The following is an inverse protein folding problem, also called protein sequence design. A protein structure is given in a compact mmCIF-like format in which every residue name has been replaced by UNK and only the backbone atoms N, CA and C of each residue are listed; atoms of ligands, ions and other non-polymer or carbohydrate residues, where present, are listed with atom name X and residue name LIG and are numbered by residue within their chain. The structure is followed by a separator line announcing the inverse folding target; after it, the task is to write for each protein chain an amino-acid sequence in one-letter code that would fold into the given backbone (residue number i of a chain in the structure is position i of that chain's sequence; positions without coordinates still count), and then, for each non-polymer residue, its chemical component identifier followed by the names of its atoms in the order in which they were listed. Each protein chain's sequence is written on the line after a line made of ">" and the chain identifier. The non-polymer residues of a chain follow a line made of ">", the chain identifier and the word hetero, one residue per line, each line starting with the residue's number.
data_IF_881136555051
#
_entry.id   IF_881136555051
#
_cell.length_a   1.000
_cell.length_b   1.000
_cell.length_c   1.000
_cell.angle_alpha   90.00
_cell.angle_beta   90.00
_cell.angle_gamma   90.00
#
_symmetry.space_group_name_H-M   'P 1'
#
loop_
_entity.id
_entity.type
_entity.pdbx_description
1 polymer ?
#
# COMPACT_ATOMS: atom_id res chain seq x y z
N UNK A 1 14.40 5.09 32.98
CA UNK A 1 15.01 3.91 31.81
C UNK A 1 14.92 2.87 31.55
N UNK A 2 13.94 2.84 30.28
CA UNK A 2 13.80 1.42 29.62
C UNK A 2 14.50 0.71 29.05
N UNK A 3 14.25 -0.21 30.28
CA UNK A 3 15.59 -1.51 29.50
C UNK A 3 14.54 -2.69 28.81
N UNK A 4 13.28 -2.47 28.22
CA UNK A 4 13.11 -3.52 27.52
C UNK A 4 12.28 -2.85 25.78
N UNK A 5 13.38 -2.04 25.51
CA UNK A 5 13.45 -1.87 23.97
C UNK A 5 14.16 -3.16 23.44
N UNK A 6 13.72 -4.28 22.97
CA UNK A 6 13.76 -5.16 21.81
C UNK A 6 14.21 -4.33 20.23
N UNK A 7 15.12 -3.71 20.46
CA UNK A 7 15.65 -3.03 18.94
C UNK A 7 16.70 -3.77 18.61
N UNK A 8 16.49 -4.77 18.09
CA UNK A 8 17.41 -5.27 16.81
C UNK A 8 18.32 -4.59 16.39
N UNK A 9 20.03 -5.07 16.41
CA UNK A 9 20.74 -3.61 15.79
C UNK A 9 20.22 -4.08 14.33
N UNK A 10 21.53 -3.38 13.45
CA UNK A 10 20.92 -2.97 11.96
C UNK A 10 20.85 -4.05 11.26
N UNK A 11 19.53 -4.64 10.65
CA UNK A 11 19.26 -5.51 10.04
C UNK A 11 19.43 -5.49 8.67
N UNK A 12 20.93 -5.90 7.92
CA UNK A 12 21.24 -6.06 6.70
C UNK A 12 20.17 -6.85 5.96
N UNK A 13 19.39 -5.83 5.25
CA UNK A 13 17.75 -6.44 4.22
C UNK A 13 18.04 -5.47 2.74
N UNK A 14 17.48 -6.60 1.76
CA UNK A 14 17.80 -5.51 0.49
C UNK A 14 16.38 -4.44 0.54
N UNK A 15 15.14 -5.22 1.47
CA UNK A 15 14.24 -3.92 1.69
C UNK A 15 14.07 -2.88 2.25
N UNK A 16 13.61 -1.92 1.87
CA UNK A 16 13.16 -0.71 2.78
C UNK A 16 12.98 -1.12 4.33
N UNK A 17 14.12 -0.71 5.50
CA UNK A 17 13.15 -1.02 6.51
C UNK A 17 12.29 0.39 7.45
N UNK A 18 12.14 1.62 6.66
CA UNK A 18 10.80 2.05 7.16
C UNK A 18 9.50 1.93 6.64
N UNK A 19 9.04 2.22 7.69
CA UNK A 19 7.42 1.98 7.53
C UNK A 19 7.12 3.48 6.57
N UNK A 20 5.73 3.16 5.68
CA UNK A 20 5.36 3.84 4.37
C UNK A 20 4.91 5.27 5.59
N UNK A 21 4.94 6.50 5.64
CA UNK A 21 4.25 7.40 6.02
C UNK A 21 5.09 8.07 7.09
N UNK A 22 6.20 7.10 7.99
CA UNK A 22 7.02 7.49 9.26
C UNK A 22 7.92 8.67 8.95
N UNK A 23 8.26 9.68 9.74
CA UNK A 23 9.25 10.53 9.84
C UNK A 23 10.71 10.40 8.84
N UNK A 24 11.32 9.16 9.16
CA UNK A 24 12.33 8.28 8.32
C UNK A 24 11.95 8.10 6.90
N UNK A 25 10.79 8.08 6.09
CA UNK A 25 10.40 7.84 5.49
C UNK A 25 9.71 9.49 4.78
N UNK A 26 9.01 10.09 5.21
CA UNK A 26 8.76 11.23 4.61
C UNK A 26 7.74 11.74 3.73
N UNK A 27 7.45 10.37 3.48
CA UNK A 27 6.13 10.28 2.37
C UNK A 27 4.85 10.68 3.44
N UNK A 28 3.87 11.38 2.74
CA UNK A 28 2.27 11.38 3.36
C UNK A 28 1.58 10.74 2.68
N UNK A 29 1.29 9.34 3.06
CA UNK A 29 0.45 8.42 2.00
C UNK A 29 -0.81 9.35 1.82
N UNK A 30 -1.77 10.09 3.16
CA UNK A 30 -2.97 10.84 2.71
C UNK A 30 -2.69 11.79 1.54
N UNK A 31 -1.88 12.59 1.31
CA UNK A 31 -1.41 13.71 0.29
C UNK A 31 -1.69 12.93 -1.18
N UNK A 32 -0.95 11.82 -0.72
CA UNK A 32 -1.19 10.63 -2.78
C UNK A 32 -1.75 9.73 -2.54
N UNK A 33 -3.39 10.12 -1.54
CA UNK A 33 -4.54 9.65 -1.43
C UNK A 33 -5.67 9.84 -3.10
N UNK A 34 -5.65 9.03 -3.85
CA UNK A 34 -6.64 9.59 -5.37
C UNK A 34 -8.04 8.87 -4.37
N UNK A 35 -8.69 9.87 -4.84
CA UNK A 35 -10.49 9.82 -5.30
C UNK A 35 -10.98 9.16 -6.32
N UNK A 36 -11.65 7.52 -6.04
CA UNK A 36 -12.19 6.71 -7.23
C UNK A 36 -13.74 6.76 -6.67
N UNK A 37 -14.33 6.31 -7.87
CA UNK A 37 -15.93 5.81 -7.62
C UNK A 37 -15.76 4.23 -7.92
N UNK A 38 -16.60 3.57 -7.34
CA UNK A 38 -17.02 1.86 -7.60
C UNK A 38 -18.13 2.40 -8.94
N UNK A 39 -17.74 1.52 -9.98
CA UNK A 39 -18.58 1.88 -11.36
C UNK A 39 -19.04 0.54 -11.25
N UNK A 40 -18.99 -0.89 -11.29
CA UNK A 40 -19.05 -2.14 -11.87
C UNK A 40 -19.57 -2.48 -10.33
N UNK A 41 -20.32 -3.55 -10.55
CA UNK A 41 -20.50 -4.96 -9.31
C UNK A 41 -19.27 -5.44 -8.85
N UNK A 42 -18.98 -4.97 -7.89
CA UNK A 42 -18.37 -5.12 -6.82
C UNK A 42 -18.10 -6.64 -6.02
N UNK A 43 -17.73 -7.18 -6.15
CA UNK A 43 -17.47 -8.76 -4.56
C UNK A 43 -16.92 -7.47 -3.51
N UNK A 44 -17.47 -8.32 -2.40
CA UNK A 44 -16.49 -7.77 -0.82
C UNK A 44 -14.94 -8.13 -1.03
N UNK A 45 -14.35 -8.93 -1.73
CA UNK A 45 -12.79 -8.96 -1.98
C UNK A 45 -12.70 -8.19 -3.23
N UNK A 46 -12.99 -7.73 -4.40
CA UNK A 46 -12.84 -7.19 -5.73
C UNK A 46 -13.72 -5.87 -5.36
N UNK A 47 -13.28 -4.74 -5.95
CA UNK A 47 -13.50 -3.32 -6.37
C UNK A 47 -13.51 -3.07 -7.87
N UNK A 48 -14.74 -3.02 -8.79
CA UNK A 48 -14.32 -2.79 -9.79
C UNK A 48 -15.06 -0.63 -9.49
N UNK A 49 -14.06 -0.14 -10.32
CA UNK A 49 -13.47 1.22 -10.09
C UNK A 49 -13.37 1.79 -11.55
N UNK A 50 -13.19 3.45 -11.45
CA UNK A 50 -13.00 4.27 -12.42
C UNK A 50 -11.42 4.30 -12.08
N UNK A 51 -10.75 3.90 -11.34
CA UNK A 51 -9.30 3.99 -11.50
C UNK A 51 -8.77 4.11 -12.36
N UNK A 52 -7.67 5.46 -12.70
CA UNK A 52 -7.07 5.17 -13.88
C UNK A 52 -5.29 5.58 -13.22
N UNK A 53 -4.76 4.34 -13.70
CA UNK A 53 -3.25 4.60 -13.43
C UNK A 53 -2.42 2.87 -13.94
N UNK A 54 -1.21 3.06 -13.50
CA UNK A 54 -0.52 1.40 -14.10
C UNK A 54 -0.93 0.25 -13.19
N UNK A 55 -0.90 -0.46 -14.17
CA UNK A 55 -0.63 -1.97 -13.17
C UNK A 55 0.35 -2.14 -11.87
N UNK A 56 -0.39 -2.43 -10.82
CA UNK A 56 0.36 -2.70 -9.44
C UNK A 56 0.38 -1.48 -8.75
N UNK A 57 -0.16 -0.37 -9.31
CA UNK A 57 0.14 1.06 -8.63
C UNK A 57 -0.25 1.77 -7.53
N UNK A 58 -0.86 0.50 -7.06
CA UNK A 58 -1.49 0.52 -5.26
C UNK A 58 -2.08 -0.59 -4.50
N UNK A 59 -0.89 -1.24 -5.02
CA UNK A 59 -0.28 -2.80 -4.84
C UNK A 59 0.38 -2.42 -3.23
N UNK A 60 -0.26 -3.29 -1.76
CA UNK A 60 -0.10 -3.03 -0.86
C UNK A 60 -0.43 -1.69 0.06
N UNK A 61 -1.20 -0.88 -1.19
CA UNK A 61 -1.72 0.32 -0.38
C UNK A 61 -3.43 -0.09 0.67
N UNK A 62 -4.02 1.08 0.86
CA UNK A 62 -4.66 1.02 1.06
C UNK A 62 -6.35 1.70 0.67
N UNK A 63 -7.25 1.53 1.05
CA UNK A 63 -8.56 1.79 0.40
C UNK A 63 -9.32 1.93 1.78
N UNK A 64 -9.87 3.27 1.95
CA UNK A 64 -10.88 4.10 2.74
C UNK A 64 -12.39 4.07 2.27
N UNK A 65 -13.11 3.49 2.50
CA UNK A 65 -14.24 3.80 1.79
C UNK A 65 -14.74 5.35 2.35
N UNK A 66 -15.65 6.27 1.63
CA UNK A 66 -15.98 7.70 2.45
C UNK A 66 -17.43 7.55 2.02
N UNK A 67 -18.39 6.96 0.97
CA UNK A 67 -19.67 6.35 1.47
C UNK A 67 -19.90 5.63 1.23
N UNK A 68 -21.24 4.77 1.38
CA UNK A 68 -21.94 3.70 1.09
C UNK A 68 -21.97 2.97 2.72
N UNK A 69 -22.33 1.44 2.49
CA UNK A 69 -22.54 0.40 3.71
C UNK A 69 -21.32 0.71 4.56
N UNK A 70 -19.87 0.74 3.70
CA UNK A 70 -18.94 0.42 4.57
C UNK A 70 -18.01 1.81 4.93
N UNK A 71 -18.87 2.83 5.06
CA UNK A 71 -18.36 4.26 4.93
C UNK A 71 -17.26 4.29 5.77
N UNK A 72 -16.35 4.52 5.89
CA UNK A 72 -14.85 4.36 7.18
C UNK A 72 -14.16 3.00 7.51
N UNK A 73 -14.69 2.64 6.84
CA UNK A 73 -13.78 0.82 6.58
C UNK A 73 -12.58 1.40 5.88
N UNK A 74 -11.55 0.81 6.27
CA UNK A 74 -10.31 0.98 6.01
C UNK A 74 -10.01 -0.67 5.34
N UNK A 75 -9.71 -1.00 4.12
CA UNK A 75 -9.06 -2.36 4.02
C UNK A 75 -7.58 -1.98 3.31
N UNK A 76 -6.75 -3.19 2.86
CA UNK A 76 -5.50 -3.00 2.28
C UNK A 76 -5.74 -3.41 0.93
N UNK A 77 -5.07 -3.11 0.38
CA UNK A 77 -4.79 -3.55 -1.20
C UNK A 77 -4.02 -4.48 -1.64
N UNK A 78 -4.69 -5.77 -1.92
CA UNK A 78 -3.73 -7.09 -2.65
C UNK A 78 -3.13 -7.03 -3.95
N UNK A 79 -3.78 -6.86 -4.86
CA UNK A 79 -3.05 -6.39 -6.07
C UNK A 79 -3.81 -5.11 -6.89
N UNK A 80 -3.20 -4.66 -7.89
CA UNK A 80 -4.41 -3.39 -8.57
C UNK A 80 -3.84 -3.21 -9.92
N UNK A 81 -5.15 -3.13 -10.84
CA UNK A 81 -4.90 -3.30 -12.39
C UNK A 81 -5.47 -2.24 -12.66
N UNK A 82 -5.35 -1.07 -13.84
CA UNK A 82 -7.26 -0.40 -14.40
C UNK A 82 -8.27 -1.02 -13.90
N UNK A 83 -9.03 0.19 -13.69
CA UNK A 83 -10.38 -0.11 -12.57
C UNK A 83 -10.88 -1.54 -11.99
N UNK A 84 -9.93 -1.92 -11.53
CA UNK A 84 -10.12 -2.93 -10.93
C UNK A 84 -8.94 -2.97 -9.39
N UNK A 85 -9.42 -3.08 -8.39
CA UNK A 85 -8.92 -3.45 -7.09
C UNK A 85 -9.05 -5.26 -6.34
N UNK A 86 -8.18 -5.73 -5.79
CA UNK A 86 -8.41 -6.73 -5.10
C UNK A 86 -8.03 -5.93 -3.85
N UNK A 87 -8.56 -6.89 -2.69
CA UNK A 87 -8.23 -6.55 -1.42
C UNK A 87 -8.03 -8.05 -0.33
N UNK A 88 -6.95 -7.69 0.38
CA UNK A 88 -6.35 -8.26 1.19
C UNK A 88 -7.45 -9.15 2.38
N UNK A 89 -8.44 -8.52 2.44
CA UNK A 89 -9.39 -8.38 3.77
C UNK A 89 -10.86 -8.36 3.28
N UNK A 90 -11.69 -9.17 3.07
CA UNK A 90 -13.12 -8.89 2.71
C UNK A 90 -13.71 -7.35 3.57
N UNK A 91 -14.67 -6.74 2.82
CA UNK A 91 -15.76 -6.13 3.36
C UNK A 91 -17.06 -6.30 3.68
N UNK A 92 -17.00 -6.35 4.84
CA UNK A 92 -18.60 -6.55 5.51
C UNK A 92 -19.45 -6.61 4.59
N UNK A 93 -19.87 -5.53 3.37
CA UNK A 93 -20.98 -5.46 2.00
C UNK A 93 -20.52 -5.26 1.32
N UNK A 94 -20.27 -5.97 0.07
CA UNK A 94 -19.66 -5.57 -1.12
C UNK A 94 -20.37 -4.04 -1.54
N UNK A 95 -19.43 -3.25 -2.13
CA UNK A 95 -19.29 -1.93 -2.50
C UNK A 95 -20.34 -1.77 -3.82
N UNK A 96 -21.11 -0.78 -3.67
CA UNK A 96 -22.40 -0.66 -4.43
C UNK A 96 -22.11 0.31 -5.62
N UNK A 97 -21.89 0.29 -7.14
CA UNK A 97 -21.95 1.28 -8.35
C UNK A 97 -22.25 2.50 -7.49
N UNK A 98 -21.86 3.72 -7.87
CA UNK A 98 -21.93 5.44 -7.55
C UNK A 98 -21.44 5.34 -5.76
N UNK A 99 -20.89 4.40 -5.23
CA UNK A 99 -20.12 4.86 -4.13
C UNK A 99 -18.59 4.83 -4.28
N UNK A 100 -18.24 6.31 -3.06
CA UNK A 100 -16.71 7.26 -3.27
C UNK A 100 -16.13 6.27 -2.49
N UNK A 101 -14.33 5.74 -2.54
CA UNK A 101 -13.77 5.25 -1.83
C UNK A 101 -12.03 6.14 -2.02
N UNK A 102 -11.45 6.50 -1.17
CA UNK A 102 -9.99 6.62 -1.43
C UNK A 102 -8.70 6.05 -1.01
N UNK A 103 -8.20 5.94 -2.56
CA UNK A 103 -7.30 4.69 -2.55
C UNK A 103 -5.74 5.51 -2.50
N UNK A 104 -5.23 4.88 -1.34
CA UNK A 104 -3.24 5.16 -0.80
C UNK A 104 -2.55 4.52 -1.15
N UNK A 105 -1.71 4.93 -2.38
CA UNK A 105 -0.59 4.27 -2.68
C UNK A 105 0.21 3.16 -1.73
N UNK A 106 0.45 2.17 -1.92
CA UNK A 106 0.98 1.23 -1.15
C UNK A 106 2.77 1.34 -0.86
N UNK A 107 3.79 0.75 -0.89
CA UNK A 107 5.28 0.71 -0.58
C UNK A 107 5.60 -0.59 -0.30
N UNK A 108 5.77 -1.37 -1.60
CA UNK A 108 6.70 -2.88 -2.04
C UNK A 108 7.94 -3.04 -1.37
N UNK A 109 8.05 -1.88 -0.36
CA UNK A 109 10.05 -1.40 0.39
C UNK A 109 10.64 -1.87 -0.79
N UNK A 110 10.46 -1.60 -2.13
CA UNK A 110 11.64 -1.29 -2.96
C UNK A 110 12.18 -0.46 -3.47
N UNK A 111 13.38 -0.14 -4.27
CA UNK A 111 14.04 1.02 -4.48
C UNK A 111 13.14 1.52 -5.65
N UNK A 112 12.66 1.36 -6.48
CA UNK A 112 11.87 0.94 -7.67
C UNK A 112 10.97 1.89 -7.18
N UNK A 113 10.11 1.46 -6.14
CA UNK A 113 8.60 2.08 -5.53
C UNK A 113 9.42 3.03 -4.91
N UNK A 114 10.06 3.10 -4.36
CA UNK A 114 10.97 4.55 -3.52
C UNK A 114 10.78 5.48 -4.97
N UNK A 115 11.61 5.38 -6.17
CA UNK A 115 11.78 5.78 -7.22
C UNK A 115 10.76 6.75 -7.58
N UNK A 116 9.89 5.65 -8.38
CA UNK A 116 8.36 6.10 -8.46
C UNK A 116 7.36 7.70 -7.64
N UNK A 117 7.93 7.24 -6.01
CA UNK A 117 7.65 8.44 -5.61
C UNK A 117 8.87 9.08 -5.25
N UNK A 118 9.64 9.78 -5.75
CA UNK A 118 10.53 10.51 -5.99
C UNK A 118 11.06 10.70 -4.51
N UNK A 119 11.23 9.78 -3.78
CA UNK A 119 11.92 9.45 -2.48
C UNK A 119 13.39 8.53 -2.30
N UNK A 120 14.01 8.62 -3.42
CA UNK A 120 14.85 7.28 -3.26
C UNK A 120 16.06 7.69 -1.98
N UNK A 121 16.26 9.30 -1.89
CA UNK A 121 17.08 9.78 -1.57
C UNK A 121 16.87 9.15 0.20
N UNK A 122 15.73 8.88 0.92
CA UNK A 122 15.27 8.53 1.83
C UNK A 122 15.27 7.12 1.88
N UNK A 123 15.39 6.00 1.38
CA UNK A 123 15.42 4.67 1.20
C UNK A 123 16.68 4.30 1.76
N UNK A 124 15.52 3.30 3.02
CA UNK A 124 16.36 2.60 4.17
C UNK A 124 17.24 1.13 4.06
N UNK A 125 16.96 0.87 2.95
CA UNK A 125 17.61 -0.63 2.35
C UNK A 125 18.59 -0.86 1.62
N UNK A 126 19.29 -1.62 1.84
CA UNK A 126 20.21 -1.67 0.97
C UNK A 126 20.43 -3.21 0.01
N UNK A 127 20.19 -2.39 -1.49
CA UNK A 127 19.13 -2.83 -2.57
C UNK A 127 20.02 -3.87 -3.37
N UNK A 128 21.62 -3.76 -2.70
CA UNK A 128 22.59 -4.77 -3.70
C UNK A 128 23.57 -5.50 -2.43
N UNK A 129 22.66 -6.14 -1.56
CA UNK A 129 22.77 -6.79 -0.56
C UNK A 129 22.53 -8.29 -1.26
N UNK A 130 23.50 -9.07 -1.46
CA UNK A 130 23.02 -10.68 -2.49
C UNK A 130 22.51 -11.12 -0.95
N UNK A 131 21.69 -12.28 -1.02
CA UNK A 131 20.97 -13.16 -0.69
C UNK A 131 21.85 -14.17 0.17
N UNK A 132 21.48 -14.65 1.37
CA UNK A 132 22.31 -15.50 1.70
C UNK A 132 22.20 -16.63 1.00
N UNK A 133 23.62 -16.81 0.29
CA UNK A 133 23.43 -18.69 -0.49
C UNK A 133 23.25 -19.33 0.54
N UNK A 134 22.25 -19.76 0.75
CA UNK A 134 21.59 -21.22 1.23
C UNK A 134 22.52 -22.42 0.33
N UNK A 135 23.58 -22.58 1.11
CA UNK A 135 24.28 -23.70 0.22
C UNK A 135 23.24 -24.86 0.08
N UNK A 136 22.54 -25.30 -0.88
CA UNK A 136 22.04 -26.79 -1.03
C UNK A 136 23.09 -28.24 -0.53
#
# INVERSE_FOLDING_TARGET
>A
VLFNANSPGPVYQAGCRHVFGDDPCGMNPAALAVAATVTGMSSTSTIICDLAGADHAWDHGRVIMASGLNAGLTRSVKTSSPGRLELYGPFPYPPQPGETFSAMPGCDKTLARCTSHANAVRFGGLPFVPVPETGT
#
